data_IF_181859248974
#
_entry.id   IF_181859248974
#
_cell.length_a   1.000
_cell.length_b   1.000
_cell.length_c   1.000
_cell.angle_alpha   90.00
_cell.angle_beta   90.00
_cell.angle_gamma   90.00
#
_symmetry.space_group_name_H-M   'P 1'
#
loop_
_entity.id
_entity.type
_entity.pdbx_description
1 polymer ?
#
# COMPACT_ATOMS: atom_id res chain seq x y z
N UNK A 1 -77.46 -38.20 -63.19
CA UNK A 1 -78.48 -37.90 -64.06
C UNK A 1 -77.90 -36.49 -64.62
N UNK A 2 -77.09 -36.63 -65.96
CA UNK A 2 -77.60 -35.73 -67.12
C UNK A 2 -77.09 -34.41 -67.31
N UNK A 3 -76.02 -33.77 -67.52
CA UNK A 3 -75.73 -34.26 -69.30
C UNK A 3 -74.49 -33.41 -69.44
N UNK A 4 -73.85 -33.47 -70.41
CA UNK A 4 -72.69 -33.14 -71.78
C UNK A 4 -73.61 -32.10 -72.58
N UNK A 5 -73.93 -30.94 -73.39
CA UNK A 5 -72.12 -31.40 -74.02
C UNK A 5 -71.90 -29.95 -74.36
N UNK A 6 -70.41 -29.70 -75.55
CA UNK A 6 -69.75 -29.01 -76.67
C UNK A 6 -70.02 -27.93 -77.14
N UNK A 7 -69.05 -27.21 -77.60
CA UNK A 7 -68.65 -27.54 -78.57
C UNK A 7 -67.64 -26.29 -79.02
N UNK A 8 -66.37 -26.94 -79.12
CA UNK A 8 -65.65 -26.50 -80.50
C UNK A 8 -65.56 -24.86 -81.35
N UNK A 9 -64.37 -24.84 -81.50
CA UNK A 9 -63.56 -24.91 -82.90
C UNK A 9 -63.31 -23.68 -83.28
N UNK A 10 -62.05 -23.56 -83.62
CA UNK A 10 -61.70 -22.51 -85.00
C UNK A 10 -60.87 -21.06 -84.71
N UNK A 11 -59.98 -20.48 -84.65
CA UNK A 11 -58.67 -21.23 -86.16
C UNK A 11 -57.57 -20.03 -85.96
N UNK A 12 -56.74 -20.31 -85.71
CA UNK A 12 -55.66 -20.16 -87.41
C UNK A 12 -55.14 -18.86 -87.51
N UNK A 13 -53.75 -18.57 -87.49
CA UNK A 13 -52.74 -17.82 -87.60
C UNK A 13 -52.86 -16.70 -87.50
N UNK A 14 -51.36 -16.06 -87.01
CA UNK A 14 -50.40 -14.65 -87.67
C UNK A 14 -49.28 -15.42 -86.83
N UNK A 15 -48.43 -15.95 -87.49
CA UNK A 15 -46.69 -15.03 -87.40
C UNK A 15 -46.74 -13.98 -87.26
N UNK A 16 -45.82 -13.34 -86.75
CA UNK A 16 -44.83 -12.66 -86.57
C UNK A 16 -44.08 -11.93 -85.82
N UNK A 17 -42.71 -12.56 -85.74
CA UNK A 17 -41.63 -12.39 -85.07
C UNK A 17 -41.65 -10.61 -84.68
N UNK A 18 -41.00 -10.37 -83.06
CA UNK A 18 -40.86 -9.52 -82.58
C UNK A 18 -39.45 -10.20 -81.73
N UNK A 19 -38.17 -10.21 -82.33
CA UNK A 19 -36.93 -10.74 -81.21
C UNK A 19 -37.06 -9.40 -80.20
N UNK A 20 -36.91 -9.66 -79.03
CA UNK A 20 -36.85 -8.80 -77.91
C UNK A 20 -35.82 -8.93 -77.53
N UNK A 21 -34.93 -8.27 -77.70
CA UNK A 21 -33.50 -7.88 -77.13
C UNK A 21 -33.79 -8.25 -75.51
N UNK A 22 -33.15 -9.32 -74.99
CA UNK A 22 -32.79 -8.94 -73.52
C UNK A 22 -31.86 -8.14 -73.80
N UNK A 23 -31.70 -7.12 -73.26
CA UNK A 23 -30.62 -5.77 -72.88
C UNK A 23 -30.36 -6.57 -71.33
N UNK A 24 -29.43 -7.24 -71.35
CA UNK A 24 -28.86 -6.85 -69.79
C UNK A 24 -28.88 -5.60 -69.17
N UNK A 25 -29.84 -5.96 -68.02
CA UNK A 25 -30.00 -5.12 -66.70
C UNK A 25 -29.10 -4.76 -66.02
N UNK A 26 -28.01 -3.65 -66.51
CA UNK A 26 -26.85 -3.13 -66.00
C UNK A 26 -26.90 -2.82 -65.04
N UNK A 27 -25.71 -3.62 -64.10
CA UNK A 27 -26.24 -3.44 -62.23
C UNK A 27 -25.92 -2.01 -62.08
N UNK A 28 -27.02 -1.86 -61.26
CA UNK A 28 -26.86 -0.17 -60.82
C UNK A 28 -25.82 -0.50 -59.99
N UNK A 29 -24.71 0.11 -60.64
CA UNK A 29 -23.46 0.65 -58.93
C UNK A 29 -24.33 1.55 -58.31
N UNK A 30 -24.32 1.01 -57.00
CA UNK A 30 -24.87 1.56 -56.25
C UNK A 30 -24.03 2.81 -55.49
N UNK A 31 -23.98 3.83 -55.51
CA UNK A 31 -23.08 5.31 -55.26
C UNK A 31 -22.24 4.73 -54.42
N UNK A 32 -21.04 5.07 -54.55
CA UNK A 32 -20.08 5.08 -53.27
C UNK A 32 -20.48 5.57 -51.60
N UNK A 33 -20.54 4.34 -50.90
CA UNK A 33 -21.00 4.74 -49.46
C UNK A 33 -20.08 5.84 -48.88
N UNK A 34 -20.53 6.76 -48.29
CA UNK A 34 -19.32 7.98 -47.82
C UNK A 34 -18.84 7.35 -46.38
N UNK A 35 -17.69 7.08 -46.15
CA UNK A 35 -17.20 6.50 -45.04
C UNK A 35 -16.12 7.49 -44.63
N UNK A 36 -15.84 7.59 -43.07
CA UNK A 36 -14.50 7.81 -42.20
C UNK A 36 -13.57 6.72 -42.13
N UNK A 37 -12.55 6.67 -41.78
CA UNK A 37 -11.76 6.09 -41.81
C UNK A 37 -10.22 6.21 -40.89
N UNK A 38 -9.52 5.74 -39.98
CA UNK A 38 -8.84 5.75 -39.21
C UNK A 38 -7.71 4.85 -39.39
N UNK A 39 -6.33 5.23 -39.90
CA UNK A 39 -5.49 4.10 -39.98
C UNK A 39 -5.18 3.48 -38.14
N UNK A 40 -4.63 2.32 -38.47
CA UNK A 40 -4.70 1.13 -37.11
C UNK A 40 -3.42 1.68 -36.56
N UNK A 41 -3.18 1.77 -35.40
CA UNK A 41 -2.00 2.72 -34.96
C UNK A 41 -1.52 1.62 -33.85
N UNK A 42 -0.38 1.08 -32.95
CA UNK A 42 0.03 0.76 -32.17
C UNK A 42 -0.68 1.33 -30.60
N UNK A 43 -1.28 0.82 -30.07
CA UNK A 43 -1.59 1.51 -28.44
C UNK A 43 -0.51 1.25 -27.47
N UNK A 44 0.40 2.32 -27.43
CA UNK A 44 1.17 2.22 -26.36
C UNK A 44 0.44 2.52 -25.07
N UNK A 45 -0.56 1.68 -24.61
CA UNK A 45 -1.01 1.83 -23.87
C UNK A 45 -0.19 1.31 -22.50
N UNK A 46 -0.07 2.62 -21.63
CA UNK A 46 0.05 2.70 -20.25
C UNK A 46 -0.76 2.57 -19.86
N UNK A 47 -1.51 1.24 -20.14
CA UNK A 47 -2.42 0.75 -18.87
C UNK A 47 -1.68 0.38 -17.54
N UNK A 48 -1.13 1.78 -17.04
CA UNK A 48 -0.95 1.46 -15.57
C UNK A 48 -2.34 1.54 -14.92
N UNK A 49 -2.75 0.61 -14.13
CA UNK A 49 -3.46 0.87 -13.27
C UNK A 49 -3.19 1.53 -11.95
N UNK A 50 -3.13 2.29 -11.61
CA UNK A 50 -3.30 3.17 -10.62
C UNK A 50 -3.43 2.20 -9.46
N UNK A 51 -2.94 2.09 -8.34
CA UNK A 51 -3.10 1.87 -7.15
C UNK A 51 -2.84 3.45 -6.44
N UNK A 52 -3.81 3.07 -5.32
CA UNK A 52 -3.61 4.26 -3.49
C UNK A 52 -3.30 3.52 -2.59
N UNK A 53 -2.06 3.99 -1.87
CA UNK A 53 -2.00 4.06 -0.78
C UNK A 53 -1.52 4.76 0.20
N UNK A 54 -1.58 4.50 1.73
CA UNK A 54 -1.27 5.39 2.49
C UNK A 54 0.00 5.37 2.69
N UNK A 55 0.34 6.46 3.17
CA UNK A 55 1.77 6.94 3.81
C UNK A 55 1.79 7.11 5.12
N UNK A 56 2.22 5.74 5.47
CA UNK A 56 3.01 6.01 6.87
C UNK A 56 4.22 5.84 7.55
N UNK A 57 4.79 6.68 8.41
CA UNK A 57 6.41 6.59 9.10
C UNK A 57 6.98 5.26 8.88
N UNK A 58 8.27 5.17 8.77
CA UNK A 58 8.87 4.48 8.35
C UNK A 58 8.96 2.98 10.04
N UNK A 59 8.69 3.99 11.10
CA UNK A 59 8.62 3.54 12.34
C UNK A 59 8.09 4.50 13.44
N UNK A 60 7.51 3.82 13.87
CA UNK A 60 6.27 4.97 14.88
C UNK A 60 6.49 4.17 16.38
N UNK A 61 7.05 4.75 17.78
CA UNK A 61 6.68 4.26 18.83
C UNK A 61 6.00 5.00 20.17
N UNK A 62 5.04 4.48 20.53
CA UNK A 62 4.16 4.87 21.66
C UNK A 62 5.02 5.24 22.78
N UNK A 63 5.74 5.92 23.38
CA UNK A 63 6.16 6.61 24.47
C UNK A 63 5.10 6.62 25.62
N UNK A 64 5.65 5.29 26.77
CA UNK A 64 4.91 5.34 27.63
C UNK A 64 5.46 5.54 28.75
N UNK A 65 4.86 6.37 29.70
CA UNK A 65 5.18 5.91 31.51
C UNK A 65 5.43 4.60 31.87
N UNK A 66 6.42 4.41 32.67
CA UNK A 66 6.65 2.70 33.03
C UNK A 66 6.18 2.95 34.69
N UNK A 67 6.03 4.28 35.24
CA UNK A 67 5.34 4.63 36.88
C UNK A 67 4.33 5.34 36.89
N UNK A 68 3.89 5.21 37.66
CA UNK A 68 2.63 6.76 37.69
C UNK A 68 2.74 7.90 38.82
N UNK A 69 2.26 8.80 38.15
CA UNK A 69 2.48 10.10 39.25
C UNK A 69 1.88 11.29 38.35
N UNK A 70 2.02 12.78 39.07
CA UNK A 70 1.43 14.01 38.56
C UNK A 70 3.02 14.21 37.49
N UNK A 71 2.35 14.82 36.08
CA UNK A 71 3.27 15.47 35.41
C UNK A 71 3.98 16.89 35.95
N UNK A 72 5.13 16.77 36.30
CA UNK A 72 5.31 18.01 36.14
C UNK A 72 6.14 19.00 35.54
N UNK A 73 6.66 18.33 34.28
CA UNK A 73 7.28 19.03 33.51
C UNK A 73 7.22 18.43 32.21
N UNK A 74 6.84 18.76 30.79
CA UNK A 74 6.97 18.71 29.35
C UNK A 74 8.38 19.30 28.78
N UNK A 75 8.51 18.60 27.92
CA UNK A 75 10.08 19.29 27.15
C UNK A 75 9.71 20.76 26.52
N UNK A 76 10.68 21.76 26.44
CA UNK A 76 10.53 22.91 25.67
C UNK A 76 11.37 23.09 25.11
N UNK A 77 10.84 23.51 23.77
CA UNK A 77 11.53 23.31 22.88
C UNK A 77 12.04 24.99 22.69
N UNK A 78 13.17 25.26 21.56
CA UNK A 78 13.09 27.00 21.31
C UNK A 78 12.75 27.08 19.49
N UNK A 79 11.83 27.66 19.27
CA UNK A 79 11.15 27.85 17.96
C UNK A 79 10.84 29.26 18.01
N UNK A 80 11.47 29.96 16.52
CA UNK A 80 11.00 31.38 16.29
C UNK A 80 11.77 32.48 17.54
N UNK A 81 12.35 32.32 18.01
CA UNK A 81 12.74 32.66 18.63
C UNK A 81 12.28 32.99 20.70
N UNK A 82 11.16 32.41 20.62
CA UNK A 82 10.24 31.72 21.80
C UNK A 82 10.81 30.26 22.35
N UNK A 83 10.48 30.09 23.61
CA UNK A 83 10.41 28.67 24.57
C UNK A 83 9.13 28.83 24.44
N UNK A 84 8.33 27.29 24.03
CA UNK A 84 7.46 27.03 24.19
C UNK A 84 7.56 25.18 24.50
N UNK A 85 6.48 24.68 25.06
CA UNK A 85 6.48 23.08 25.24
C UNK A 85 6.07 22.86 23.72
N UNK A 86 7.46 21.49 23.81
CA UNK A 86 6.82 20.55 22.47
C UNK A 86 5.38 20.14 21.88
N UNK A 87 5.09 20.05 20.86
CA UNK A 87 4.23 20.29 20.21
C UNK A 87 4.68 19.21 18.58
N UNK A 88 3.37 18.55 18.50
CA UNK A 88 3.08 17.65 17.05
C UNK A 88 3.55 18.74 16.11
N UNK A 89 4.62 17.70 15.17
CA UNK A 89 5.38 18.23 14.46
C UNK A 89 6.93 18.66 14.51
N UNK A 90 6.89 18.84 15.96
CA UNK A 90 8.58 19.08 16.07
C UNK A 90 9.37 17.75 16.55
N UNK A 91 10.82 18.15 16.19
CA UNK A 91 11.73 16.95 15.77
C UNK A 91 12.16 16.74 17.46
N UNK A 92 12.63 15.52 17.61
CA UNK A 92 12.49 14.75 18.48
C UNK A 92 14.04 13.83 18.45
N UNK A 93 15.03 14.09 19.24
CA UNK A 93 16.34 13.10 19.42
C UNK A 93 16.20 12.05 20.24
N UNK A 94 16.83 11.02 20.28
CA UNK A 94 17.06 9.97 20.82
C UNK A 94 17.47 10.20 22.28
N UNK A 95 17.14 9.81 23.06
CA UNK A 95 17.39 10.14 24.83
C UNK A 95 17.34 11.75 25.16
N UNK A 96 16.23 12.19 24.36
CA UNK A 96 15.84 13.66 24.79
C UNK A 96 15.06 13.24 25.92
N UNK A 97 14.44 14.22 26.65
CA UNK A 97 13.91 13.97 28.34
C UNK A 97 12.53 14.60 27.20
N UNK A 98 11.33 13.91 27.30
CA UNK A 98 9.97 14.13 26.92
C UNK A 98 9.27 14.89 27.76
N UNK A 99 9.16 14.45 29.18
CA UNK A 99 8.55 14.41 30.02
C UNK A 99 8.83 14.17 31.09
N UNK A 100 8.72 14.75 32.47
CA UNK A 100 8.89 14.21 33.73
C UNK A 100 8.14 14.31 34.82
N UNK A 101 7.51 12.99 35.70
CA UNK A 101 6.86 13.40 36.26
C UNK A 101 6.97 13.36 38.08
N UNK A 102 6.33 13.76 39.19
CA UNK A 102 7.10 14.60 40.57
C UNK A 102 8.49 13.73 41.09
N UNK A 103 9.34 14.17 40.60
CA UNK A 103 10.72 13.60 40.96
C UNK A 103 10.51 13.56 42.39
N UNK A 104 10.16 14.15 43.36
CA UNK A 104 10.13 13.90 44.65
C UNK A 104 10.03 12.70 45.44
N UNK A 105 8.93 12.51 44.98
CA UNK A 105 7.95 11.03 45.47
C UNK A 105 8.58 9.91 45.49
N UNK A 106 9.86 10.04 44.03
CA UNK A 106 10.74 8.68 43.83
C UNK A 106 11.93 9.18 44.53
N UNK A 107 12.58 10.21 45.00
CA UNK A 107 13.45 10.84 45.80
C UNK A 107 13.55 9.88 46.94
N UNK A 108 12.22 10.73 47.82
CA UNK A 108 12.05 9.83 48.92
C UNK A 108 11.65 8.88 48.95
N UNK A 109 11.49 7.57 48.13
CA UNK A 109 12.00 6.11 48.30
C UNK A 109 13.19 5.48 48.06
N UNK A 110 14.07 6.52 47.10
CA UNK A 110 15.46 5.86 47.35
C UNK A 110 15.68 6.33 48.33
N UNK A 111 16.02 7.69 48.92
CA UNK A 111 16.45 7.85 50.34
C UNK A 111 15.57 6.79 51.30
N UNK A 112 14.86 6.29 51.61
CA UNK A 112 14.42 5.76 52.51
C UNK A 112 14.72 4.13 52.03
N UNK A 113 14.89 3.90 50.78
CA UNK A 113 15.87 2.23 50.68
C UNK A 113 16.88 2.15 50.86
N UNK A 114 17.59 4.18 50.85
CA UNK A 114 19.20 3.99 51.40
C UNK A 114 19.07 3.45 52.84
N UNK A 115 18.59 4.33 53.33
CA UNK A 115 18.59 4.29 54.95
C UNK A 115 18.18 2.82 55.35
N UNK A 116 17.21 2.48 55.13
CA UNK A 116 17.04 1.10 55.38
C UNK A 116 18.27 -0.08 54.99
N UNK A 117 19.36 0.26 53.90
CA UNK A 117 19.92 -0.40 53.62
C UNK A 117 21.37 -0.25 54.81
N UNK A 118 21.78 0.89 54.91
CA UNK A 118 22.43 1.58 56.28
C UNK A 118 21.88 0.96 57.25
N UNK A 119 20.95 0.62 57.81
CA UNK A 119 20.99 -0.31 58.55
C UNK A 119 20.91 -1.85 59.11
N UNK A 120 20.78 -2.24 57.67
CA UNK A 120 21.02 -3.84 57.19
C UNK A 120 22.50 -4.12 57.47
N UNK A 121 23.22 -3.17 56.88
CA UNK A 121 25.00 -3.07 56.77
C UNK A 121 25.50 -3.19 57.87
N UNK A 122 24.77 -2.34 59.18
CA UNK A 122 25.23 -2.32 60.43
C UNK A 122 24.74 -3.40 61.35
N UNK A 123 24.07 -4.22 60.74
CA UNK A 123 22.97 -5.61 61.65
C UNK A 123 24.09 -6.24 60.80
N UNK A 124 24.47 -6.42 59.50
CA UNK A 124 25.27 -7.60 59.31
C UNK A 124 26.82 -6.44 59.86
N UNK A 125 27.10 -6.10 60.05
CA UNK A 125 28.77 -5.88 60.65
C UNK A 125 28.93 -6.28 61.94
N UNK A 126 27.63 -6.12 62.89
CA UNK A 126 27.60 -6.58 64.04
C UNK A 126 27.51 -7.79 64.33
N UNK A 127 26.80 -8.39 63.64
CA UNK A 127 27.01 -9.86 63.69
C UNK A 127 28.52 -10.78 62.90
N UNK A 128 28.64 -10.35 62.17
CA UNK A 128 30.03 -10.45 61.56
C UNK A 128 31.44 -10.47 62.78
N UNK A 129 31.46 -9.10 63.63
CA UNK A 129 32.03 -9.23 64.66
C UNK A 129 31.94 -9.87 65.45
N UNK A 130 30.62 -10.45 65.90
CA UNK A 130 30.24 -11.34 66.78
C UNK A 130 30.78 -12.74 66.30
N UNK A 131 30.22 -13.05 65.08
CA UNK A 131 30.67 -14.92 64.75
C UNK A 131 32.51 -14.70 64.67
N UNK A 132 33.15 -13.71 64.16
CA UNK A 132 34.98 -13.58 64.16
C UNK A 132 35.15 -13.39 65.94
N UNK A 133 34.32 -12.92 66.86
CA UNK A 133 34.50 -13.18 68.07
C UNK A 133 34.30 -14.70 68.56
N UNK A 134 33.46 -15.46 68.01
CA UNK A 134 32.69 -16.85 68.65
C UNK A 134 33.77 -17.77 67.90
N UNK A 135 34.21 -17.44 66.70
CA UNK A 135 35.07 -18.28 66.10
C UNK A 135 36.79 -18.15 66.90
N UNK A 136 37.03 -16.77 66.83
CA UNK A 136 38.57 -17.10 67.73
C UNK A 136 38.06 -17.96 69.19
N UNK A 137 37.48 -17.59 70.22
CA UNK A 137 37.39 -18.33 71.24
C UNK A 137 36.61 -19.66 71.62
N UNK A 138 36.01 -20.45 70.23
CA UNK A 138 36.09 -21.73 70.28
C UNK A 138 37.59 -22.48 69.95
N UNK A 139 38.28 -21.74 69.22
CA UNK A 139 39.57 -22.38 68.46
C UNK A 139 40.71 -22.29 70.12
N UNK A 140 40.44 -21.43 71.09
CA UNK A 140 40.54 -21.62 72.42
C UNK A 140 40.06 -22.73 73.69
N UNK A 141 38.73 -23.17 73.06
CA UNK A 141 38.29 -24.17 73.53
C UNK A 141 37.47 -23.33 74.65
N UNK A 142 36.91 -22.20 74.74
CA UNK A 142 36.12 -21.25 75.32
C UNK A 142 34.98 -21.23 75.50
N UNK A 143 34.57 -21.45 74.14
CA UNK A 143 32.59 -21.55 74.14
C UNK A 143 32.29 -23.07 73.79
N UNK A 144 31.22 -23.37 73.36
CA UNK A 144 30.79 -24.83 72.78
C UNK A 144 30.63 -24.18 71.24
N UNK A 145 30.63 -25.43 70.51
CA UNK A 145 30.48 -25.41 69.04
C UNK A 145 28.78 -24.67 68.53
N UNK A 146 27.70 -25.13 69.60
CA UNK A 146 26.52 -24.61 69.09
C UNK A 146 27.16 -23.16 69.05
N UNK A 147 27.55 -22.42 69.91
CA UNK A 147 27.49 -20.76 70.10
C UNK A 147 28.47 -20.23 68.72
N UNK A 148 28.92 -20.94 67.73
CA UNK A 148 29.87 -20.50 67.00
C UNK A 148 28.88 -21.27 65.83
N UNK A 149 28.06 -21.99 65.56
CA UNK A 149 26.75 -22.23 64.57
C UNK A 149 25.40 -21.50 64.58
N UNK A 150 25.28 -20.75 66.26
CA UNK A 150 24.28 -19.64 65.63
C UNK A 150 24.63 -18.49 65.96
N UNK A 151 26.07 -17.78 65.67
CA UNK A 151 26.96 -16.66 65.45
C UNK A 151 26.86 -16.65 63.80
N UNK A 152 26.96 -18.07 63.05
CA UNK A 152 27.62 -17.99 61.99
C UNK A 152 25.86 -17.84 61.21
N UNK A 153 24.58 -18.19 61.39
CA UNK A 153 23.10 -18.44 61.69
C UNK A 153 22.79 -16.98 61.57
N UNK A 154 23.54 -16.16 62.55
CA UNK A 154 22.85 -14.78 62.57
C UNK A 154 23.72 -14.14 61.73
N UNK A 155 25.55 -14.36 61.59
CA UNK A 155 25.76 -13.38 60.45
C UNK A 155 25.56 -13.83 58.83
N UNK A 156 24.65 -14.62 58.25
CA UNK A 156 24.22 -15.21 57.50
C UNK A 156 22.88 -14.32 56.84
N UNK A 157 21.86 -14.65 57.70
CA UNK A 157 20.65 -13.80 57.90
C UNK A 157 21.08 -12.71 58.02
N UNK A 158 22.08 -11.61 58.42
CA UNK A 158 22.07 -10.63 58.95
C UNK A 158 22.56 -9.95 57.44
N UNK A 159 23.77 -10.95 56.73
CA UNK A 159 23.63 -10.70 55.28
C UNK A 159 23.04 -10.91 54.47
N UNK A 160 21.76 -11.89 54.13
CA UNK A 160 20.27 -11.93 53.65
C UNK A 160 20.07 -10.78 53.58
N UNK A 161 19.34 -10.08 54.92
CA UNK A 161 18.66 -9.07 54.65
C UNK A 161 19.67 -7.84 54.50
N UNK A 162 20.73 -7.44 54.54
CA UNK A 162 21.32 -6.64 53.75
C UNK A 162 21.74 -6.69 51.78
N UNK A 163 21.34 -7.86 51.28
CA UNK A 163 21.54 -8.12 49.84
C UNK A 163 20.35 -7.84 49.59
N UNK A 164 19.20 -8.20 50.61
CA UNK A 164 17.96 -8.00 50.19
C UNK A 164 17.29 -6.38 50.25
N UNK A 165 17.93 -5.79 51.08
CA UNK A 165 18.08 -4.26 51.17
C UNK A 165 18.57 -3.47 50.19
N UNK A 166 19.96 -4.18 49.35
CA UNK A 166 20.35 -3.34 48.33
C UNK A 166 19.53 -3.34 47.27
N UNK A 167 18.68 -4.77 46.99
CA UNK A 167 17.71 -4.83 45.93
C UNK A 167 17.15 -3.58 45.27
N UNK A 168 16.43 -3.66 46.91
CA UNK A 168 15.28 -2.62 47.29
C UNK A 168 15.58 -1.24 46.98
N UNK A 169 16.73 -1.40 47.03
CA UNK A 169 17.61 0.69 46.88
C UNK A 169 17.83 0.68 45.55
N UNK A 170 18.17 -0.65 44.36
CA UNK A 170 18.16 -0.84 43.35
C UNK A 170 16.97 -0.45 42.24
N UNK A 171 15.82 -1.35 43.04
CA UNK A 171 14.23 -0.86 42.65
C UNK A 171 14.02 0.25 42.60
N UNK A 172 13.61 1.00 43.93
CA UNK A 172 13.75 2.65 44.13
C UNK A 172 14.65 3.21 42.92
N UNK A 173 15.58 3.12 42.72
CA UNK A 173 16.55 3.86 41.74
C UNK A 173 16.15 3.72 40.39
N UNK A 174 15.43 2.80 39.79
CA UNK A 174 14.89 2.11 38.61
C UNK A 174 13.90 3.59 38.54
N UNK A 175 13.00 2.95 39.69
CA UNK A 175 11.91 3.71 39.66
C UNK A 175 12.11 4.97 39.17
N UNK A 176 12.97 5.88 40.37
CA UNK A 176 13.21 7.51 39.85
C UNK A 176 13.83 7.82 38.49
N UNK A 177 14.16 6.28 38.06
CA UNK A 177 14.64 7.12 36.64
C UNK A 177 13.90 6.75 35.40
N UNK A 178 13.26 5.92 35.74
CA UNK A 178 11.61 5.79 34.80
C UNK A 178 10.86 6.61 35.25
N UNK A 179 10.93 7.78 36.32
CA UNK A 179 10.00 8.63 36.17
C UNK A 179 10.34 9.91 35.29
N UNK A 180 11.78 9.42 34.76
CA UNK A 180 11.95 10.97 33.58
C UNK A 180 11.86 10.40 32.08
N UNK A 181 10.60 10.44 30.89
CA UNK A 181 10.62 9.84 29.99
C UNK A 181 11.17 10.16 29.16
N UNK A 182 12.15 9.25 28.54
CA UNK A 182 13.13 10.08 26.81
C UNK A 182 12.20 9.56 25.96
N UNK A 183 12.59 10.41 24.23
CA UNK A 183 12.37 9.51 23.14
C UNK A 183 12.85 8.36 23.21
N UNK A 184 12.48 7.46 22.39
CA UNK A 184 13.63 6.10 22.15
C UNK A 184 14.47 5.99 21.14
N UNK A 185 14.14 7.35 19.87
CA UNK A 185 14.59 7.25 18.67
C UNK A 185 14.37 8.89 18.08
N UNK A 186 15.38 9.06 17.19
CA UNK A 186 15.39 9.97 16.46
C UNK A 186 14.13 10.48 15.02
N UNK A 187 13.41 11.53 15.08
CA UNK A 187 12.21 11.53 14.69
C UNK A 187 11.55 12.93 14.51
N UNK A 188 10.44 12.92 14.77
CA UNK A 188 9.21 13.83 14.92
C UNK A 188 7.97 13.59 16.09
N UNK A 189 7.52 14.09 16.68
CA UNK A 189 6.72 14.19 17.32
C UNK A 189 5.05 13.80 17.09
N UNK A 190 4.45 12.87 16.52
CA UNK A 190 3.29 12.46 16.17
C UNK A 190 1.89 13.26 16.79
N UNK A 191 1.90 12.99 18.19
CA UNK A 191 0.71 13.24 18.92
C UNK A 191 1.55 13.38 20.65
N UNK A 192 0.83 14.32 21.04
CA UNK A 192 1.11 14.78 22.47
C UNK A 192 -0.41 14.19 23.35
N UNK A 193 -0.45 13.06 24.06
CA UNK A 193 -1.77 13.17 24.92
C UNK A 193 -1.57 13.23 26.02
N UNK A 194 -0.79 13.85 26.68
CA UNK A 194 -0.58 14.22 28.36
C UNK A 194 -0.19 16.06 28.57
N UNK A 195 -0.87 16.70 29.78
CA UNK A 195 -0.42 17.91 29.94
C UNK A 195 0.07 18.07 31.06
N UNK A 196 0.87 19.21 32.10
CA UNK A 196 1.37 19.57 32.76
C UNK A 196 0.09 19.51 34.06
N UNK A 197 0.17 18.58 35.32
CA UNK A 197 -0.96 18.45 35.84
C UNK A 197 -1.49 17.13 35.99
N UNK A 198 -1.17 16.08 34.62
CA UNK A 198 -1.96 15.14 34.42
C UNK A 198 -1.52 14.10 35.61
N UNK A 199 -2.05 13.22 35.87
CA UNK A 199 -2.05 12.15 36.67
C UNK A 199 -2.11 11.08 35.56
N UNK A 200 -0.80 10.60 35.49
CA UNK A 200 -0.40 9.02 34.58
C UNK A 200 0.07 7.95 35.34
N UNK A 201 -0.41 6.92 35.01
CA UNK A 201 -0.12 5.58 35.26
C UNK A 201 0.43 4.75 34.37
N UNK A 202 1.09 3.63 34.92
CA UNK A 202 2.38 2.55 33.99
C UNK A 202 1.20 1.95 32.54
N UNK A 203 1.77 2.56 31.63
CA UNK A 203 1.76 2.30 30.08
C UNK A 203 0.60 3.18 29.75
N UNK A 204 0.61 4.64 30.41
CA UNK A 204 -0.38 5.71 29.84
C UNK A 204 0.44 5.75 28.71
N UNK A 205 0.11 6.23 27.18
CA UNK A 205 0.84 6.36 26.00
C UNK A 205 0.49 8.29 26.34
N UNK A 206 2.23 9.00 26.41
CA UNK A 206 2.50 9.57 27.02
C UNK A 206 2.41 10.98 25.58
N UNK A 207 3.41 10.37 24.11
CA UNK A 207 3.95 10.64 23.41
C UNK A 207 3.96 9.42 22.34
N UNK A 208 3.66 10.01 20.98
CA UNK A 208 4.06 9.44 19.75
C UNK A 208 4.87 9.56 19.58
N UNK A 209 6.02 9.26 19.05
CA UNK A 209 7.14 9.59 18.23
C UNK A 209 7.31 8.35 16.97
N UNK A 210 7.89 8.88 15.54
CA UNK A 210 8.08 8.20 14.80
C UNK A 210 9.25 8.91 14.02
N UNK A 211 10.05 8.04 13.31
CA UNK A 211 11.31 8.03 11.71
C UNK A 211 10.12 8.52 10.90
N UNK A 212 10.92 9.81 10.41
CA UNK A 212 10.10 10.32 9.14
C UNK A 212 10.96 10.45 7.77
N UNK A 213 12.56 10.07 8.49
CA UNK A 213 13.49 9.78 7.52
C UNK A 213 13.46 9.36 6.32
N UNK A 214 12.35 7.89 6.05
CA UNK A 214 11.72 7.69 5.35
C UNK A 214 10.88 7.04 5.69
N UNK A 215 9.64 6.83 4.61
CA UNK A 215 7.93 6.28 5.35
C UNK A 215 8.14 5.09 4.39
N UNK A 216 6.83 4.33 4.77
CA UNK A 216 6.35 3.35 3.78
C UNK A 216 4.82 3.68 3.35
N UNK A 217 5.19 3.33 2.49
CA UNK A 217 3.44 3.56 1.88
C UNK A 217 3.07 1.84 1.70
N UNK A 218 1.99 2.17 2.13
CA UNK A 218 1.10 0.87 2.15
C UNK A 218 -0.39 0.67 1.42
N UNK A 219 -0.42 -0.53 0.69
CA UNK A 219 -1.33 -0.88 -0.32
C UNK A 219 -2.03 -1.79 -0.46
N UNK A 220 -3.14 -1.71 -0.33
CA UNK A 220 -3.84 -3.73 -0.92
C UNK A 220 -3.74 -3.68 -2.80
N UNK A 221 -3.10 -4.63 -2.87
CA UNK A 221 -2.82 -5.92 -3.60
C UNK A 221 -3.87 -6.73 -4.07
N UNK A 222 -4.90 -6.93 -5.38
CA UNK A 222 -5.66 -8.11 -5.62
C UNK A 222 -4.49 -8.74 -5.62
N UNK A 223 -5.03 -10.75 -5.65
CA UNK A 223 -4.04 -11.83 -6.38
C UNK A 223 -3.62 -11.79 -7.51
N UNK A 224 -4.12 -10.83 -8.58
CA UNK A 224 -3.40 -10.91 -9.89
C UNK A 224 -2.08 -9.97 -10.01
N UNK A 225 -2.08 -9.06 -9.14
CA UNK A 225 -0.86 -8.36 -8.88
C UNK A 225 -0.16 -8.42 -7.96
N UNK A 226 -0.40 -9.12 -6.54
CA UNK A 226 0.68 -9.90 -5.71
C UNK A 226 1.73 -11.32 -6.82
N UNK A 227 0.93 -12.13 -7.66
CA UNK A 227 1.94 -13.09 -7.93
C UNK A 227 2.90 -12.48 -9.31
N UNK A 228 3.07 -10.75 -9.35
CA UNK A 228 3.72 -10.47 -10.39
C UNK A 228 4.59 -9.16 -9.39
N UNK A 229 4.31 -9.04 -8.25
CA UNK A 229 5.42 -8.57 -7.20
C UNK A 229 6.42 -9.12 -6.39
N UNK A 230 7.30 -8.75 -5.98
CA UNK A 230 8.59 -9.11 -5.78
C UNK A 230 9.24 -8.45 -4.58
N UNK A 231 9.81 -9.18 -3.82
CA UNK A 231 10.67 -8.29 -2.69
C UNK A 231 11.69 -7.46 -3.26
N UNK A 232 12.11 -6.38 -3.18
CA UNK A 232 13.20 -5.84 -3.29
C UNK A 232 12.78 -4.94 -4.75
N UNK A 233 11.73 -4.68 -5.04
CA UNK A 233 11.46 -4.48 -6.38
C UNK A 233 11.44 -3.01 -6.82
N UNK A 234 11.42 -2.37 -7.04
CA UNK A 234 11.22 -0.60 -7.61
C UNK A 234 9.76 -0.29 -7.53
N UNK A 235 9.38 0.79 -7.21
CA UNK A 235 7.98 1.09 -7.02
C UNK A 235 8.22 2.48 -7.35
N UNK A 236 7.10 3.06 -8.61
CA UNK A 236 7.34 4.59 -8.68
C UNK A 236 6.02 5.00 -8.06
N UNK A 237 6.35 5.69 -6.86
CA UNK A 237 5.20 6.76 -6.11
C UNK A 237 4.98 8.06 -6.63
N UNK A 238 3.81 8.62 -6.70
CA UNK A 238 3.42 9.99 -6.97
C UNK A 238 2.39 10.15 -5.74
N UNK A 239 2.83 11.53 -4.87
CA UNK A 239 1.72 11.94 -3.75
C UNK A 239 1.44 13.20 -5.12
N UNK A 240 0.17 13.68 -4.33
CA UNK A 240 -0.51 14.82 -5.22
C UNK A 240 0.03 16.23 -4.40
N UNK A 241 -0.08 16.17 -2.59
CA UNK A 241 1.27 17.20 -2.19
C UNK A 241 2.38 17.45 -2.61
N UNK A 242 3.34 16.26 -3.37
CA UNK A 242 4.74 16.32 -3.68
C UNK A 242 4.95 16.45 -4.84
N UNK A 243 5.45 17.31 -5.37
CA UNK A 243 6.03 17.54 -6.83
C UNK A 243 6.72 16.42 -7.42
N UNK A 244 6.70 15.56 -8.34
CA UNK A 244 7.41 14.42 -9.15
C UNK A 244 7.49 13.00 -8.56
N UNK A 245 7.66 12.15 -9.42
CA UNK A 245 8.09 10.86 -9.37
C UNK A 245 8.85 10.91 -8.05
N UNK A 246 8.79 9.78 -6.76
CA UNK A 246 9.41 9.40 -5.43
C UNK A 246 9.43 7.44 -6.06
N UNK A 247 10.68 7.22 -5.81
CA UNK A 247 11.24 5.80 -6.46
C UNK A 247 11.41 5.40 -4.47
N UNK A 248 10.56 3.95 -4.91
CA UNK A 248 10.31 3.20 -3.64
C UNK A 248 10.74 1.76 -3.90
N UNK A 249 10.88 1.06 -2.78
CA UNK A 249 11.28 -0.58 -2.63
C UNK A 249 10.21 -1.01 -1.97
N UNK A 250 9.67 -2.22 -2.57
CA UNK A 250 8.57 -2.90 -1.87
C UNK A 250 9.63 -4.14 -1.24
N UNK A 251 9.40 -3.83 0.56
CA UNK A 251 9.75 -4.34 1.35
C UNK A 251 9.03 -5.61 2.13
N UNK A 252 7.35 -5.41 1.91
CA UNK A 252 6.98 -6.54 2.56
C UNK A 252 5.67 -7.14 1.21
N UNK A 253 4.95 -8.03 1.38
CA UNK A 253 3.97 -8.69 1.15
C UNK A 253 3.40 -9.46 1.96
N UNK A 254 2.35 -9.35 2.38
CA UNK A 254 1.54 -9.77 3.38
C UNK A 254 1.42 -11.36 2.43
N UNK A 255 1.47 -12.45 3.16
CA UNK A 255 0.99 -13.32 3.36
C UNK A 255 -0.56 -14.31 3.18
N UNK A 256 -1.03 -13.03 3.65
CA UNK A 256 -2.82 -13.14 4.06
C UNK A 256 -3.53 -12.00 3.19
N UNK A 257 -4.68 -12.09 2.37
CA UNK A 257 -5.48 -11.03 2.10
C UNK A 257 -6.25 -10.95 3.39
N UNK A 258 -6.44 -9.28 3.40
CA UNK A 258 -7.54 -8.78 4.80
C UNK A 258 -8.71 -9.54 4.02
N UNK A 259 -9.43 -10.35 5.06
CA UNK A 259 -10.76 -11.08 4.95
C UNK A 259 -12.47 -9.62 4.58
N UNK A 260 -11.84 -8.88 4.75
CA UNK A 260 -13.06 -7.59 4.20
C UNK A 260 -12.59 -7.52 2.75
N UNK A 261 -11.22 -7.15 2.52
CA UNK A 261 -11.12 -6.15 1.24
C UNK A 261 -10.57 -7.07 0.26
N UNK A 262 -10.29 -8.39 0.34
CA UNK A 262 -9.89 -9.68 -0.34
C UNK A 262 -8.13 -8.81 -0.60
N UNK A 263 -7.85 -8.02 -0.18
CA UNK A 263 -6.32 -7.59 -0.85
C UNK A 263 -5.01 -7.77 0.33
N UNK A 264 -3.83 -7.92 -0.52
CA UNK A 264 -3.27 -8.53 0.19
C UNK A 264 -2.20 -6.84 0.60
N UNK A 265 -1.75 -6.96 1.88
CA UNK A 265 -1.31 -5.86 2.33
C UNK A 265 0.27 -5.68 1.58
N UNK A 266 1.01 -4.43 0.69
CA UNK A 266 2.05 -4.42 0.15
C UNK A 266 2.39 -3.13 0.84
N UNK A 267 3.69 -3.52 0.97
CA UNK A 267 4.77 -2.54 1.99
C UNK A 267 5.80 -1.97 1.00
N UNK A 268 5.70 -0.33 0.61
CA UNK A 268 7.16 -0.15 -0.11
C UNK A 268 7.70 1.17 1.11
N UNK A 269 9.61 0.98 0.77
CA UNK A 269 10.07 1.89 1.57
C UNK A 269 10.05 3.02 0.68
N UNK A 270 9.95 4.10 1.27
CA UNK A 270 10.40 5.67 0.34
C UNK A 270 11.18 6.45 1.56
N UNK A 271 12.88 6.45 0.55
CA UNK A 271 13.35 7.64 1.05
C UNK A 271 12.43 9.05 1.30
N UNK A 272 12.51 10.03 2.46
CA UNK A 272 12.22 11.36 2.41
C UNK A 272 12.65 12.34 3.43
N UNK A 273 14.11 12.45 2.82
CA UNK A 273 15.37 13.40 3.45
C UNK A 273 14.49 14.79 3.90
N UNK A 274 13.25 15.27 2.84
CA UNK A 274 13.36 16.59 2.61
C UNK A 274 11.94 16.45 3.94
N UNK A 275 11.60 15.29 4.18
CA UNK A 275 10.18 15.18 5.08
C UNK A 275 8.29 16.24 4.36
N UNK A 276 8.76 15.58 3.31
CA UNK A 276 8.14 16.52 1.96
C UNK A 276 5.97 15.33 2.32
N UNK A 277 6.66 14.01 2.85
CA UNK A 277 5.87 12.75 2.80
C UNK A 277 5.58 12.70 4.24
N UNK A 278 4.03 13.18 4.28
CA UNK A 278 3.72 13.19 5.56
C UNK A 278 3.07 11.97 6.13
N UNK A 279 3.03 11.53 7.52
CA UNK A 279 1.99 10.22 8.03
C UNK A 279 1.03 10.63 7.55
N UNK A 280 -0.57 10.27 6.46
CA UNK A 280 -1.73 9.89 6.36
C UNK A 280 -2.04 10.40 5.44
N UNK A 281 -0.78 11.09 4.18
CA UNK A 281 -1.25 10.94 2.78
C UNK A 281 -1.44 9.89 2.22
N UNK A 282 -2.30 10.33 0.79
CA UNK A 282 -2.46 9.24 0.09
C UNK A 282 -1.48 9.52 -1.49
N UNK A 283 -0.59 8.03 -1.54
CA UNK A 283 0.36 8.05 -2.68
C UNK A 283 -0.44 7.20 -3.59
N UNK A 284 -0.17 7.40 -4.79
CA UNK A 284 -0.52 7.03 -5.47
C UNK A 284 0.76 6.37 -6.25
N UNK A 285 0.37 4.80 -7.38
CA UNK A 285 1.74 4.37 -7.59
C UNK A 285 1.37 3.59 -8.81
N UNK A 286 2.81 3.59 -9.87
CA UNK A 286 2.24 2.60 -10.89
C UNK A 286 3.39 1.46 -11.06
N UNK A 287 1.98 0.31 -11.29
CA UNK A 287 2.93 -1.07 -11.49
C UNK A 287 3.35 -0.78 -12.62
N UNK A 288 4.56 -0.99 -13.27
CA UNK A 288 4.67 -1.50 -14.62
C UNK A 288 3.73 -3.09 -14.87
N UNK A 289 3.13 -2.87 -15.10
CA UNK A 289 2.49 -4.52 -16.03
C UNK A 289 3.63 -5.00 -16.81
N UNK A 290 4.07 -6.14 -16.19
CA UNK A 290 5.24 -6.64 -16.95
C UNK A 290 5.15 -6.53 -18.34
N UNK A 291 6.10 -6.24 -18.80
CA UNK A 291 5.95 -6.17 -20.54
C UNK A 291 5.88 -7.47 -21.54
N UNK A 292 3.99 -7.37 -21.19
CA UNK A 292 3.53 -7.66 -23.02
C UNK A 292 3.35 -6.51 -23.40
N UNK A 293 4.34 -5.27 -23.64
CA UNK A 293 3.86 -4.88 -25.06
C UNK A 293 3.91 -5.27 -25.60
N UNK A 294 3.39 -6.43 -26.28
CA UNK A 294 3.16 -7.12 -27.75
C UNK A 294 2.99 -5.34 -27.71
N UNK A 295 2.98 -5.02 -29.52
CA UNK A 295 2.85 -3.83 -29.71
C UNK A 295 1.00 -4.17 -30.19
N UNK A 296 0.37 -4.15 -29.38
CA UNK A 296 -1.35 -4.74 -29.65
C UNK A 296 -1.92 -3.00 -30.36
N UNK A 297 -2.27 -3.44 -31.48
CA UNK A 297 -3.23 -3.05 -32.23
C UNK A 297 -4.45 -2.04 -31.93
N UNK A 298 -5.02 -1.27 -32.05
CA UNK A 298 -6.12 -0.73 -31.57
C UNK A 298 -7.15 -0.16 -32.79
N UNK A 299 -8.40 -0.51 -32.54
CA UNK A 299 -9.27 0.43 -33.29
C UNK A 299 -10.34 1.11 -32.49
N UNK A 300 -10.63 1.70 -33.32
CA UNK A 300 -12.35 2.76 -32.63
C UNK A 300 -13.40 1.95 -32.51
N UNK A 301 -14.00 1.41 -31.17
CA UNK A 301 -14.99 0.96 -31.17
C UNK A 301 -16.19 0.84 -31.80
N UNK A 302 -16.09 1.96 -32.79
CA UNK A 302 -17.11 2.31 -33.83
C UNK A 302 -17.03 2.08 -35.29
N UNK A 303 -15.40 1.31 -35.54
CA UNK A 303 -14.95 0.33 -36.80
C UNK A 303 -15.85 -1.02 -36.56
N UNK A 304 -15.91 -1.57 -35.24
CA UNK A 304 -16.32 -3.38 -35.14
C UNK A 304 -17.76 -3.62 -35.34
N UNK A 305 -17.62 -4.35 -36.15
CA UNK A 305 -18.78 -4.70 -36.22
C UNK A 305 -19.22 -6.36 -36.04
N UNK A 306 -19.90 -7.00 -36.38
CA UNK A 306 -20.51 -8.19 -36.32
C UNK A 306 -20.18 -9.11 -37.68
N UNK A 307 -19.15 -9.94 -37.21
CA UNK A 307 -18.88 -10.87 -38.44
C UNK A 307 -19.86 -11.33 -39.12
N UNK A 308 -20.40 -11.30 -40.97
CA UNK A 308 -21.33 -11.58 -41.68
C UNK A 308 -20.27 -13.49 -42.09
N UNK A 309 -19.88 -13.80 -41.21
CA UNK A 309 -19.15 -15.11 -41.58
C UNK A 309 -19.30 -15.65 -39.94
N UNK A 310 -19.08 -15.48 -39.07
CA UNK A 310 -19.49 -16.05 -37.63
C UNK A 310 -20.50 -14.58 -36.92
N UNK A 311 -21.63 -15.48 -36.01
CA UNK A 311 -22.45 -14.58 -35.96
C UNK A 311 -22.34 -14.13 -34.05
N UNK A 312 -20.83 -14.97 -33.57
CA UNK A 312 -20.51 -14.89 -32.26
C UNK A 312 -18.71 -14.00 -32.46
N UNK A 313 -18.84 -13.71 -33.81
CA UNK A 313 -17.32 -12.64 -34.14
C UNK A 313 -17.64 -11.57 -34.38
N UNK A 314 -16.37 -10.94 -34.24
CA UNK A 314 -16.26 -9.87 -34.64
C UNK A 314 -15.45 -9.24 -36.21
N UNK A 315 -15.71 -8.27 -36.74
CA UNK A 315 -14.95 -8.00 -37.88
C UNK A 315 -15.00 -6.13 -37.92
N UNK A 316 -13.95 -6.03 -38.74
CA UNK A 316 -13.58 -4.86 -39.35
C UNK A 316 -13.67 -5.01 -40.41
N UNK A 317 -13.93 -3.55 -41.39
CA UNK A 317 -13.57 -3.19 -42.83
C UNK A 317 -12.35 -2.55 -42.89
N UNK A 318 -11.60 -3.06 -43.74
CA UNK A 318 -10.27 -2.48 -44.00
C UNK A 318 -10.35 -1.99 -45.49
N UNK A 319 -9.70 -0.85 -45.89
CA UNK A 319 -9.90 -1.23 -47.09
C UNK A 319 -8.53 -1.55 -47.96
N UNK A 320 -9.17 -1.57 -49.29
CA UNK A 320 -8.05 -2.15 -50.39
C UNK A 320 -7.45 -1.41 -51.24
N UNK A 321 -7.06 0.08 -50.85
CA UNK A 321 -6.21 0.68 -51.60
C UNK A 321 -6.34 2.21 -50.55
N UNK A 322 -5.57 3.14 -50.95
CA UNK A 322 -5.55 4.72 -51.25
C UNK A 322 -6.08 5.77 -51.33
N UNK A 323 -7.09 5.30 -52.91
CA UNK A 323 -7.78 6.39 -53.79
C UNK A 323 -9.18 6.76 -52.55
N UNK A 324 -9.40 7.91 -52.85
CA UNK A 324 -10.72 8.73 -52.15
C UNK A 324 -12.19 7.48 -52.55
N UNK A 325 -12.22 6.91 -53.61
CA UNK A 325 -13.27 5.74 -53.76
C UNK A 325 -12.49 4.25 -54.04
N UNK A 326 -12.87 3.29 -53.19
CA UNK A 326 -12.30 2.02 -53.29
C UNK A 326 -13.15 1.03 -52.40
N UNK A 327 -12.72 -0.42 -52.33
CA UNK A 327 -13.60 -1.21 -52.07
C UNK A 327 -13.00 -1.18 -50.57
N UNK A 328 -13.94 -1.80 -49.76
CA UNK A 328 -13.59 -2.39 -48.34
C UNK A 328 -13.57 -3.92 -48.32
N UNK A 329 -13.34 -4.63 -47.96
CA UNK A 329 -12.90 -6.11 -47.60
C UNK A 329 -13.21 -6.05 -45.61
N UNK A 330 -14.26 -7.30 -45.40
CA UNK A 330 -14.44 -7.35 -43.69
C UNK A 330 -13.33 -8.38 -43.40
N UNK A 331 -12.81 -8.20 -42.55
CA UNK A 331 -11.70 -8.83 -41.48
C UNK A 331 -12.33 -9.29 -40.42
N UNK A 332 -12.25 -10.84 -39.92
CA UNK A 332 -12.11 -10.92 -38.97
C UNK A 332 -11.24 -10.58 -37.67
N UNK A 333 -11.48 -10.42 -36.89
CA UNK A 333 -10.94 -9.60 -35.94
C UNK A 333 -10.94 -10.92 -34.19
N UNK A 334 -9.64 -11.04 -33.68
CA UNK A 334 -10.11 -11.38 -32.57
C UNK A 334 -9.52 -10.27 -31.56
N UNK A 335 -10.93 -9.59 -30.49
CA UNK A 335 -10.50 -8.83 -29.65
C UNK A 335 -10.58 -9.05 -28.37
N UNK A 336 -9.58 -7.76 -27.43
CA UNK A 336 -9.40 -7.79 -26.35
C UNK A 336 -10.01 -7.08 -25.32
N UNK A 337 -9.72 -6.77 -24.44
CA UNK A 337 -10.47 -5.67 -23.61
C UNK A 337 -10.59 -4.15 -24.10
N UNK A 338 -11.72 -3.56 -24.18
CA UNK A 338 -11.74 -2.11 -24.54
C UNK A 338 -11.04 -1.35 -23.43
N UNK A 339 -10.75 -0.02 -24.04
CA UNK A 339 -10.04 1.03 -23.32
C UNK A 339 -10.78 2.39 -23.80
N UNK A 340 -11.93 2.39 -22.65
CA UNK A 340 -12.39 4.23 -23.25
C UNK A 340 -13.35 3.27 -24.62
N UNK A 341 -12.54 4.32 -25.16
CA UNK A 341 -13.24 4.49 -26.80
C UNK A 341 -12.36 3.72 -28.21
N UNK A 342 -11.70 2.64 -27.59
CA UNK A 342 -10.80 1.86 -28.50
C UNK A 342 -11.26 0.76 -27.32
N UNK A 343 -10.49 -0.37 -28.73
CA UNK A 343 -10.58 -1.91 -28.48
C UNK A 343 -8.86 -2.63 -28.73
N UNK A 344 -8.58 -3.00 -28.26
CA UNK A 344 -7.43 -3.97 -28.28
C UNK A 344 -7.83 -4.81 -29.33
N UNK A 345 -6.94 -4.97 -30.95
CA UNK A 345 -6.96 -6.32 -31.81
C UNK A 345 -6.18 -6.92 -31.18
N UNK A 346 -5.83 -8.37 -30.75
CA UNK A 346 -5.04 -9.22 -30.70
C UNK A 346 -5.03 -9.90 -32.10
N UNK A 347 -5.72 -9.97 -32.88
CA UNK A 347 -5.37 -10.78 -34.19
C UNK A 347 -5.93 -10.15 -35.38
N UNK A 348 -5.70 -10.56 -36.57
CA UNK A 348 -6.53 -10.06 -37.82
C UNK A 348 -6.06 -8.58 -38.44
N UNK A 349 -5.30 -7.66 -37.65
CA UNK A 349 -4.91 -6.47 -38.51
C UNK A 349 -3.43 -6.29 -38.21
N UNK A 350 -3.05 -5.45 -39.32
CA UNK A 350 -1.69 -5.14 -38.82
C UNK A 350 -1.50 -3.55 -38.91
N UNK A 351 -0.49 -2.86 -38.91
CA UNK A 351 0.00 -1.63 -38.62
C UNK A 351 -0.15 -1.04 -39.87
N UNK A 352 -0.89 0.28 -39.72
CA UNK A 352 -1.20 1.39 -40.71
C UNK A 352 -2.26 1.04 -41.78
N UNK A 353 -2.73 -0.39 -41.48
CA UNK A 353 -3.95 -0.58 -41.97
C UNK A 353 -5.38 0.41 -42.17
N UNK A 354 -5.86 1.01 -42.66
CA UNK A 354 -6.56 2.15 -42.85
C UNK A 354 -7.92 0.82 -42.46
N UNK A 355 -8.88 1.27 -40.92
CA UNK A 355 -10.18 0.64 -41.34
C UNK A 355 -11.61 1.55 -40.78
N UNK A 356 -12.62 1.63 -41.45
CA UNK A 356 -13.86 2.09 -41.33
C UNK A 356 -13.89 2.84 -39.88
N UNK A 357 -14.34 3.76 -39.59
CA UNK A 357 -15.08 4.41 -38.07
C UNK A 357 -16.19 4.79 -38.16
N UNK A 358 -16.40 5.61 -39.32
CA UNK A 358 -17.94 5.83 -39.40
C UNK A 358 -18.54 5.21 -40.70
N UNK A 359 -19.75 4.33 -40.70
CA UNK A 359 -20.60 4.33 -41.75
C UNK A 359 -20.49 2.80 -41.92
N UNK A 360 -19.59 1.70 -40.94
CA UNK A 360 -19.47 0.64 -41.17
C UNK A 360 -20.54 -0.61 -40.65
N UNK A 361 -21.83 -0.34 -39.96
CA UNK A 361 -22.90 -0.60 -40.17
C UNK A 361 -23.68 -1.22 -41.37
N UNK A 362 -23.36 0.09 -42.67
CA UNK A 362 -23.96 -0.04 -43.72
C UNK A 362 -23.51 -0.75 -44.92
N UNK A 363 -21.98 -1.67 -44.26
CA UNK A 363 -21.29 -2.21 -45.41
C UNK A 363 -21.47 -3.56 -45.56
N UNK A 364 -21.27 -4.05 -46.25
CA UNK A 364 -21.20 -5.47 -46.73
C UNK A 364 -19.89 -5.75 -46.97
N UNK A 365 -19.23 -7.04 -47.70
CA UNK A 365 -17.99 -7.40 -48.13
C UNK A 365 -17.52 -7.01 -49.54
N UNK A 366 -16.78 -6.51 -50.10
CA UNK A 366 -16.93 -5.82 -51.55
C UNK A 366 -17.53 -4.45 -51.70
N UNK A 367 -18.07 -4.02 -50.63
CA UNK A 367 -18.85 -2.66 -51.10
C UNK A 367 -17.53 -1.72 -51.15
N UNK A 368 -18.05 -0.67 -52.19
CA UNK A 368 -17.44 0.44 -52.74
C UNK A 368 -18.00 1.81 -51.98
N UNK A 369 -17.06 1.91 -51.24
CA UNK A 369 -16.51 3.61 -50.77
C UNK A 369 -16.14 4.70 -50.77
N UNK A 370 -16.57 5.61 -50.57
CA UNK A 370 -16.15 7.14 -50.80
C UNK A 370 -15.59 7.35 -49.32
N UNK A 371 -14.32 7.68 -49.21
CA UNK A 371 -13.45 8.49 -47.91
C UNK A 371 -13.92 9.63 -47.95
N UNK A 372 -14.69 10.10 -46.64
CA UNK A 372 -14.55 11.23 -46.65
C UNK A 372 -13.67 12.23 -45.30
N UNK A 373 -13.30 12.91 -45.33
CA UNK A 373 -12.52 13.96 -43.97
C UNK A 373 -13.16 13.72 -42.66
#
# INVERSE_FOLDING_TARGET
>A
MNTLPRLALAAVLALLCCSRDRRAESAHGQAPIPVRVRAVEPVTGDAQTRYSGTVEPATQVDVAFKVGGYVEQIAQIQRDGSQRLIQEGDPVRKGMVLAVVRLADYTHKVDGARAQLAQAHADFKNAQIEYDRSARLLASASVAQADLDRATVQRDTAKAKADGAQVQLKDAQLQLSDATLHSPLDGVLLRRGIEIGTLVGPGTTAFVVADTSAVKVVFGAPDALVAKLRLGSPITISAEAVPGELQGTITRISPSADPRGRLYDVESKVPNPKGLLKSGMTASFKIPEGALVQESLAVPLTSVVRSPRDPRGFAVYVLQGDSETTQVRAREVKLGDPMGNIVVAREGLKLGERVVTLGASLLTDGSEVRVIP
#
